data_IF_007383823142
#
_entry.id   IF_007383823142
#
_cell.length_a   1.000
_cell.length_b   1.000
_cell.length_c   1.000
_cell.angle_alpha   90.00
_cell.angle_beta   90.00
_cell.angle_gamma   90.00
#
_symmetry.space_group_name_H-M   'P 1'
#
loop_
_entity.id
_entity.type
_entity.pdbx_description
1 polymer ?
#
# COMPACT_ATOMS: atom_id res chain seq x y z
N UNK A 1 30.09 101.98 35.80
CA UNK A 1 29.64 100.62 34.20
C UNK A 1 30.25 99.18 34.48
N UNK A 2 29.95 98.51 35.18
CA UNK A 2 30.47 97.13 34.97
C UNK A 2 29.55 96.30 34.28
N UNK A 3 29.64 95.57 33.26
CA UNK A 3 28.98 94.18 32.75
C UNK A 3 29.13 92.92 33.39
N UNK A 4 27.98 92.41 33.92
CA UNK A 4 28.36 91.05 34.18
C UNK A 4 28.60 89.79 32.91
N UNK A 5 29.05 88.84 33.12
CA UNK A 5 28.94 87.95 32.45
C UNK A 5 27.61 87.41 32.34
N UNK A 6 26.76 86.83 31.05
CA UNK A 6 25.49 85.80 30.88
C UNK A 6 26.70 84.36 30.94
N UNK A 7 25.94 83.67 31.86
CA UNK A 7 25.85 82.23 31.74
C UNK A 7 24.82 81.64 31.00
N UNK A 8 25.17 80.77 29.65
CA UNK A 8 24.63 79.87 28.75
C UNK A 8 24.51 78.93 29.96
N UNK A 9 23.59 78.26 30.58
CA UNK A 9 23.03 76.95 30.88
C UNK A 9 22.52 75.98 29.81
N UNK A 10 23.56 75.35 29.18
CA UNK A 10 23.10 74.13 28.43
C UNK A 10 22.40 72.80 29.25
N UNK A 11 21.40 72.67 28.62
CA UNK A 11 19.87 72.12 28.79
C UNK A 11 20.59 71.09 28.39
N UNK A 12 21.33 70.01 29.11
CA UNK A 12 21.65 68.16 29.60
C UNK A 12 20.25 67.19 29.30
N UNK A 13 18.95 67.94 29.18
CA UNK A 13 18.21 66.98 29.66
C UNK A 13 17.21 66.01 28.25
N UNK A 14 17.40 66.43 27.56
CA UNK A 14 17.23 65.29 26.14
C UNK A 14 17.50 64.28 25.36
N UNK A 15 19.06 64.72 25.84
CA UNK A 15 19.74 63.12 25.70
C UNK A 15 19.48 61.72 26.32
N UNK A 16 19.23 61.68 27.18
CA UNK A 16 18.83 60.42 28.35
C UNK A 16 17.51 59.54 27.77
N UNK A 17 16.49 60.58 27.66
CA UNK A 17 15.61 60.09 26.76
C UNK A 17 15.89 59.16 25.33
N UNK A 18 16.66 59.15 24.55
CA UNK A 18 16.87 59.15 23.56
C UNK A 18 17.56 57.56 23.41
N UNK A 19 18.50 57.31 24.51
CA UNK A 19 19.34 56.58 24.45
C UNK A 19 18.56 55.17 25.68
N UNK A 20 17.40 55.26 26.36
CA UNK A 20 16.62 54.76 26.65
C UNK A 20 15.89 53.74 25.69
N UNK A 21 15.23 54.89 24.83
CA UNK A 21 14.86 54.13 23.71
C UNK A 21 15.31 53.21 22.61
N UNK A 22 16.35 53.86 22.49
CA UNK A 22 17.24 53.18 21.93
C UNK A 22 18.00 51.64 22.18
N UNK A 23 18.41 51.66 23.44
CA UNK A 23 18.48 50.18 24.30
C UNK A 23 17.09 49.34 24.17
N UNK A 24 15.99 49.78 24.69
CA UNK A 24 15.02 49.04 24.51
C UNK A 24 14.17 49.20 23.18
N UNK A 25 15.27 49.51 22.08
CA UNK A 25 15.00 48.64 20.52
C UNK A 25 16.05 47.78 20.42
N UNK A 26 16.89 47.69 20.86
CA UNK A 26 17.99 46.65 20.67
C UNK A 26 17.87 45.79 21.60
N UNK A 27 17.36 46.00 22.60
CA UNK A 27 16.89 44.67 23.69
C UNK A 27 15.68 43.90 22.77
N UNK A 28 14.77 44.60 22.35
CA UNK A 28 13.56 44.25 21.71
C UNK A 28 13.85 43.66 19.76
N UNK A 29 14.80 43.95 19.45
CA UNK A 29 15.42 43.71 18.31
C UNK A 29 16.68 41.83 18.99
N UNK A 30 17.27 41.91 19.76
CA UNK A 30 17.52 40.72 19.65
C UNK A 30 16.67 39.43 20.75
N UNK A 31 15.56 40.17 20.93
CA UNK A 31 14.52 39.30 21.79
C UNK A 31 13.82 38.73 20.31
N UNK A 32 13.93 39.48 19.47
CA UNK A 32 13.01 38.92 18.24
C UNK A 32 14.54 37.34 17.46
N UNK A 33 15.23 38.03 17.67
CA UNK A 33 16.42 37.10 17.22
C UNK A 33 16.30 36.24 17.92
N UNK A 34 16.42 36.29 18.95
CA UNK A 34 16.23 34.58 20.24
C UNK A 34 14.99 33.98 20.12
N UNK A 35 13.92 34.31 19.42
CA UNK A 35 12.88 33.60 19.41
C UNK A 35 12.70 33.90 17.64
N UNK A 36 13.39 33.61 16.69
CA UNK A 36 13.33 33.09 15.45
C UNK A 36 14.30 31.75 15.54
N UNK A 37 15.33 32.45 16.11
CA UNK A 37 16.58 31.04 16.33
C UNK A 37 16.23 29.87 17.22
N UNK A 38 15.43 30.63 18.47
CA UNK A 38 14.94 29.16 19.19
C UNK A 38 13.77 28.23 18.11
N UNK A 39 12.91 29.13 17.58
CA UNK A 39 11.58 28.89 16.66
C UNK A 39 12.63 27.83 14.94
N UNK A 40 13.72 28.12 14.29
CA UNK A 40 14.68 27.67 13.80
C UNK A 40 15.45 26.48 14.23
N UNK A 41 15.80 26.42 15.64
CA UNK A 41 16.47 25.31 16.13
C UNK A 41 15.23 24.41 16.84
N UNK A 42 14.02 24.23 16.73
CA UNK A 42 13.07 23.66 17.43
C UNK A 42 12.66 22.78 16.05
N UNK A 43 12.32 23.47 14.91
CA UNK A 43 11.79 22.92 13.75
C UNK A 43 12.93 21.88 13.06
N UNK A 44 14.39 22.47 13.40
CA UNK A 44 15.41 21.82 12.88
C UNK A 44 15.54 20.21 13.59
N UNK A 45 15.05 20.34 14.59
CA UNK A 45 15.23 19.58 15.43
C UNK A 45 14.59 18.07 15.20
N UNK A 46 13.04 18.81 15.34
CA UNK A 46 11.81 18.05 14.86
C UNK A 46 11.98 16.90 12.96
N UNK A 47 12.65 18.02 12.63
CA UNK A 47 12.97 17.16 11.43
C UNK A 47 14.28 16.46 11.06
N UNK A 48 14.80 16.76 11.77
CA UNK A 48 15.73 15.17 12.36
C UNK A 48 15.06 13.76 13.24
N UNK A 49 14.57 14.30 13.69
CA UNK A 49 13.37 13.31 14.78
C UNK A 49 12.50 12.53 13.95
N UNK A 50 12.10 13.49 13.04
CA UNK A 50 11.10 12.80 12.06
C UNK A 50 11.49 11.60 11.33
N UNK A 51 12.55 12.39 10.40
CA UNK A 51 14.22 11.35 9.32
C UNK A 51 14.24 10.30 10.06
N UNK A 52 15.00 9.98 11.70
CA UNK A 52 15.33 9.12 12.20
C UNK A 52 14.35 7.90 12.74
N UNK A 53 13.17 8.78 12.80
CA UNK A 53 11.70 8.07 12.97
C UNK A 53 11.08 6.79 11.65
N UNK A 54 11.56 7.91 10.66
CA UNK A 54 11.36 7.05 9.39
C UNK A 54 12.22 5.95 8.80
N UNK A 55 13.20 6.04 9.60
CA UNK A 55 14.72 5.45 8.71
C UNK A 55 14.87 3.95 9.48
N UNK A 56 14.14 4.41 11.26
CA UNK A 56 13.69 3.31 12.20
C UNK A 56 12.75 2.21 11.75
N UNK A 57 11.36 3.09 11.16
CA UNK A 57 10.52 2.12 10.60
C UNK A 57 10.99 1.40 10.03
N UNK A 58 11.48 1.75 8.73
CA UNK A 58 11.72 0.32 7.48
C UNK A 58 12.93 0.00 7.59
N UNK A 59 13.71 0.03 8.72
CA UNK A 59 14.54 -1.13 8.98
C UNK A 59 13.37 -1.99 9.81
N UNK A 60 12.87 -1.84 10.72
CA UNK A 60 11.63 -2.28 11.27
C UNK A 60 11.05 -3.46 9.78
N UNK A 61 10.16 -2.48 9.11
CA UNK A 61 9.44 -3.21 8.06
C UNK A 61 10.50 -4.19 7.53
N UNK A 62 11.75 -4.10 6.87
CA UNK A 62 13.09 -5.09 6.50
C UNK A 62 12.76 -6.35 7.53
N UNK A 63 13.26 -5.91 8.75
CA UNK A 63 13.28 -7.29 9.76
C UNK A 63 12.03 -8.11 9.66
N UNK A 64 11.14 -7.46 9.73
CA UNK A 64 9.61 -7.98 9.59
C UNK A 64 9.18 -8.71 8.59
N UNK A 65 10.08 -8.44 6.83
CA UNK A 65 9.88 -9.25 5.77
C UNK A 65 11.27 -10.11 6.39
N UNK A 66 12.43 -9.87 6.44
CA UNK A 66 13.66 -11.48 6.66
C UNK A 66 12.36 -11.93 7.75
N UNK A 67 12.23 -12.34 8.52
CA UNK A 67 11.25 -12.70 9.51
C UNK A 67 10.57 -14.04 8.90
N UNK A 68 9.86 -12.84 7.95
CA UNK A 68 8.44 -13.85 7.30
C UNK A 68 9.23 -14.54 6.05
N UNK A 69 10.21 -14.15 5.51
CA UNK A 69 11.11 -14.77 4.55
C UNK A 69 11.53 -16.31 5.04
N UNK A 70 12.32 -16.15 5.80
CA UNK A 70 12.94 -17.14 6.96
C UNK A 70 11.54 -18.16 7.21
N UNK A 71 10.90 -17.62 8.34
CA UNK A 71 9.50 -18.58 8.91
C UNK A 71 9.15 -19.56 7.41
N UNK A 72 8.72 -18.87 6.17
CA UNK A 72 8.09 -19.62 5.12
C UNK A 72 9.06 -20.35 4.07
N UNK A 73 10.61 -20.57 4.49
CA UNK A 73 11.58 -21.38 3.98
C UNK A 73 11.84 -22.55 5.10
N UNK A 74 11.51 -22.11 6.11
CA UNK A 74 11.56 -23.47 6.99
C UNK A 74 11.14 -24.93 6.89
N UNK A 75 9.72 -24.22 6.97
CA UNK A 75 9.01 -25.44 6.18
C UNK A 75 9.08 -25.36 4.80
N UNK A 76 8.94 -26.60 4.38
CA UNK A 76 9.59 -27.34 2.82
C UNK A 76 8.41 -26.63 2.24
N UNK A 77 8.18 -26.77 0.71
CA UNK A 77 7.80 -26.19 -0.35
C UNK A 77 5.96 -26.58 -0.26
N UNK A 78 5.63 -27.93 0.27
CA UNK A 78 4.05 -28.56 0.19
C UNK A 78 4.26 -28.13 1.90
N UNK A 79 4.65 -28.24 3.03
CA UNK A 79 4.01 -27.68 3.67
C UNK A 79 4.32 -26.42 4.62
N UNK A 80 4.11 -25.28 3.38
CA UNK A 80 4.42 -23.86 3.53
C UNK A 80 3.00 -23.55 3.79
N UNK A 81 3.12 -22.25 4.74
CA UNK A 81 1.73 -22.03 5.13
C UNK A 81 1.44 -20.59 4.20
N UNK A 82 -0.02 -20.73 3.80
CA UNK A 82 -0.75 -19.81 2.74
C UNK A 82 -1.04 -18.89 3.60
N UNK A 83 -1.23 -18.65 4.56
CA UNK A 83 -1.11 -17.73 5.37
C UNK A 83 -0.89 -17.83 6.88
N UNK A 84 -0.25 -16.65 7.23
CA UNK A 84 -0.12 -16.55 8.72
C UNK A 84 0.10 -15.37 9.63
N UNK A 85 0.18 -15.25 10.71
CA UNK A 85 0.75 -14.21 11.77
C UNK A 85 1.69 -14.46 13.03
N UNK A 86 2.30 -13.31 13.15
CA UNK A 86 3.41 -13.14 14.24
C UNK A 86 3.21 -12.39 14.77
N UNK A 87 3.77 -12.05 16.40
CA UNK A 87 4.05 -10.50 17.07
C UNK A 87 5.82 -10.56 17.52
N UNK A 88 6.33 -9.95 17.25
CA UNK A 88 7.65 -10.00 17.86
C UNK A 88 8.28 -8.35 18.54
N UNK A 89 9.30 -7.66 19.11
CA UNK A 89 9.25 -6.54 19.95
C UNK A 89 11.18 -6.61 19.08
N UNK A 90 11.02 -5.63 18.91
CA UNK A 90 12.86 -5.26 18.21
C UNK A 90 12.95 -3.91 18.34
N UNK A 91 13.82 -3.51 19.09
CA UNK A 91 14.44 -2.62 19.69
C UNK A 91 13.35 -1.64 19.99
N UNK A 92 12.86 -1.96 21.54
CA UNK A 92 11.60 -1.12 21.69
C UNK A 92 10.29 -1.59 21.37
N UNK A 93 10.47 -1.63 19.75
CA UNK A 93 8.84 -1.54 19.26
C UNK A 93 8.04 -2.74 18.82
N UNK A 94 7.07 -2.67 18.77
CA UNK A 94 5.75 -3.85 19.06
C UNK A 94 6.00 -4.21 17.03
N UNK A 95 6.28 -5.03 16.62
CA UNK A 95 5.76 -5.38 15.27
C UNK A 95 4.75 -6.30 15.58
N UNK A 96 3.47 -6.02 14.65
CA UNK A 96 2.93 -7.06 13.94
C UNK A 96 3.35 -7.58 13.08
N UNK A 97 3.31 -8.45 12.50
CA UNK A 97 3.36 -9.50 10.80
C UNK A 97 2.20 -10.36 10.60
N UNK A 98 1.70 -9.93 9.29
CA UNK A 98 0.97 -11.11 8.70
C UNK A 98 1.07 -10.54 7.10
N UNK A 99 0.86 -12.02 6.76
CA UNK A 99 1.31 -12.57 6.00
C UNK A 99 0.38 -13.59 4.94
N UNK A 100 0.06 -13.23 3.49
CA UNK A 100 -0.90 -14.43 2.51
C UNK A 100 -0.57 -14.25 1.46
N UNK A 101 -0.11 -15.82 0.86
CA UNK A 101 0.03 -16.22 -0.62
C UNK A 101 -1.09 -15.43 -1.43
N UNK A 102 -0.33 -14.70 -2.88
CA UNK A 102 -0.95 -13.65 -3.73
C UNK A 102 -1.82 -14.80 -4.60
N UNK A 103 -1.45 -16.14 -4.23
CA UNK A 103 -2.65 -16.99 -4.96
C UNK A 103 -3.92 -16.61 -4.17
N UNK A 104 -4.24 -16.32 -3.16
CA UNK A 104 -5.28 -15.53 -2.78
C UNK A 104 -5.93 -14.49 -3.20
N UNK A 105 -5.44 -14.28 -4.75
CA UNK A 105 -5.78 -12.64 -5.33
C UNK A 105 -6.10 -13.30 -6.56
N UNK A 106 -6.40 -12.41 -7.31
CA UNK A 106 -7.46 -13.05 -9.25
C UNK A 106 -5.81 -12.25 -9.30
N UNK A 107 -5.28 -13.09 -10.32
CA UNK A 107 -3.93 -12.68 -11.20
C UNK A 107 -4.34 -11.79 -12.29
N UNK A 108 -3.94 -10.62 -12.62
CA UNK A 108 -4.28 -9.75 -13.85
C UNK A 108 -4.13 -10.64 -15.03
N UNK A 109 -2.58 -10.76 -14.68
CA UNK A 109 -1.74 -11.39 -16.04
C UNK A 109 -1.81 -12.76 -16.30
N UNK A 110 -2.24 -14.25 -15.35
CA UNK A 110 -2.85 -15.37 -15.56
C UNK A 110 -4.22 -16.05 -15.58
N UNK A 111 -5.56 -15.05 -14.71
CA UNK A 111 -6.54 -15.60 -14.71
C UNK A 111 -7.62 -15.61 -15.71
N UNK A 112 -8.36 -16.48 -15.92
CA UNK A 112 -9.38 -16.59 -17.09
C UNK A 112 -10.22 -15.55 -17.03
N UNK A 113 -10.92 -15.41 -18.48
CA UNK A 113 -11.69 -13.98 -18.50
C UNK A 113 -12.76 -14.23 -17.78
N UNK A 114 -13.19 -15.43 -17.44
CA UNK A 114 -14.37 -15.71 -16.90
C UNK A 114 -14.39 -15.20 -15.51
N UNK A 115 -13.20 -15.76 -14.70
CA UNK A 115 -13.02 -15.13 -13.22
C UNK A 115 -12.67 -13.55 -13.18
N UNK A 116 -12.25 -12.58 -14.19
CA UNK A 116 -11.96 -11.62 -14.24
C UNK A 116 -13.58 -10.86 -14.82
N UNK A 117 -14.71 -11.56 -15.51
CA UNK A 117 -15.82 -10.91 -15.15
C UNK A 117 -16.67 -11.42 -14.21
N UNK A 118 -16.38 -12.53 -13.40
CA UNK A 118 -17.49 -12.65 -12.43
C UNK A 118 -16.43 -11.58 -11.16
N UNK A 119 -15.30 -11.14 -11.22
CA UNK A 119 -15.07 -10.40 -10.16
C UNK A 119 -15.88 -8.91 -10.23
N UNK A 120 -15.51 -8.51 -11.69
CA UNK A 120 -16.47 -6.92 -12.00
C UNK A 120 -17.93 -7.22 -11.77
N UNK A 121 -19.04 -8.18 -12.11
CA UNK A 121 -19.93 -8.54 -12.15
C UNK A 121 -19.83 -8.89 -10.35
N UNK A 122 -19.14 -9.11 -9.10
CA UNK A 122 -19.61 -9.18 -7.94
C UNK A 122 -19.26 -7.77 -7.36
N UNK A 123 -18.35 -6.71 -7.76
CA UNK A 123 -17.91 -5.29 -7.66
C UNK A 123 -19.07 -4.65 -8.37
N UNK A 124 -20.15 -5.03 -8.82
CA UNK A 124 -21.72 -4.10 -9.37
C UNK A 124 -21.36 -3.90 -10.66
N UNK A 125 -20.57 -4.48 -11.61
CA UNK A 125 -20.48 -3.84 -12.97
C UNK A 125 -22.09 -5.14 -13.42
N UNK A 126 -22.85 -4.37 -14.48
CA UNK A 126 -23.53 -5.59 -15.19
C UNK A 126 -23.29 -6.48 -15.71
N UNK A 127 -23.47 -7.64 -16.29
CA UNK A 127 -22.97 -8.72 -16.73
C UNK A 127 -22.67 -8.47 -18.02
N UNK A 128 -23.42 -7.52 -19.13
CA UNK A 128 -22.42 -7.28 -19.97
C UNK A 128 -21.11 -6.25 -20.21
N UNK A 129 -21.25 -5.60 -19.12
CA UNK A 129 -20.14 -4.82 -18.83
C UNK A 129 -19.41 -5.42 -18.21
N UNK A 130 -19.41 -6.30 -17.08
CA UNK A 130 -18.28 -7.33 -16.82
C UNK A 130 -17.88 -8.02 -17.76
N UNK A 131 -18.35 -8.31 -18.60
CA UNK A 131 -17.76 -9.24 -19.62
C UNK A 131 -17.28 -8.39 -20.82
N UNK A 132 -17.47 -6.97 -20.93
CA UNK A 132 -16.77 -6.29 -21.90
C UNK A 132 -15.41 -5.88 -21.39
N UNK A 133 -15.27 -5.35 -19.69
CA UNK A 133 -14.12 -5.12 -18.96
C UNK A 133 -13.47 -6.37 -18.98
N UNK A 134 -13.50 -7.90 -19.06
CA UNK A 134 -12.62 -8.97 -19.04
C UNK A 134 -11.92 -9.28 -20.09
N UNK A 135 -12.63 -8.36 -21.33
CA UNK A 135 -12.07 -8.36 -22.77
C UNK A 135 -11.11 -7.57 -22.85
N UNK A 136 -11.55 -6.49 -22.03
CA UNK A 136 -10.18 -5.40 -21.91
C UNK A 136 -8.90 -5.36 -21.22
N UNK A 137 -9.27 -6.07 -20.07
CA UNK A 137 -8.31 -6.79 -19.39
C UNK A 137 -7.25 -7.30 -20.14
N UNK A 138 -7.91 -8.85 -20.74
CA UNK A 138 -7.18 -9.54 -21.54
C UNK A 138 -6.79 -8.89 -22.80
N UNK A 139 -7.28 -7.93 -23.45
CA UNK A 139 -6.47 -7.35 -24.34
C UNK A 139 -5.04 -6.43 -24.36
N UNK A 140 -5.54 -5.99 -22.74
CA UNK A 140 -4.62 -4.89 -22.59
C UNK A 140 -3.12 -5.89 -22.18
N UNK A 141 -3.22 -7.09 -21.94
CA UNK A 141 -1.93 -8.21 -21.22
C UNK A 141 -1.51 -9.02 -22.85
N UNK A 142 -2.48 -9.28 -23.75
CA UNK A 142 -2.06 -9.85 -24.68
C UNK A 142 -1.73 -9.19 -26.14
N UNK A 143 -0.49 -9.73 -26.36
CA UNK A 143 -0.20 -9.30 -27.72
C UNK A 143 -1.00 -9.44 -28.99
N UNK A 144 -1.76 -8.79 -29.76
CA UNK A 144 -2.68 -8.74 -30.61
C UNK A 144 -2.17 -9.76 -31.92
N UNK A 145 -2.37 -10.65 -32.20
CA UNK A 145 -2.11 -11.65 -33.63
C UNK A 145 -1.66 -10.62 -34.57
N UNK A 146 -1.25 -10.91 -35.71
CA UNK A 146 -0.50 -10.06 -36.58
C UNK A 146 -1.91 -9.51 -37.61
N UNK A 147 -3.09 -10.09 -37.72
CA UNK A 147 -4.35 -10.34 -38.22
C UNK A 147 -5.34 -9.21 -37.59
N UNK A 148 -5.26 -9.23 -36.26
CA UNK A 148 -5.77 -7.97 -35.16
C UNK A 148 -5.25 -7.16 -34.56
N UNK A 149 -3.82 -7.12 -35.25
CA UNK A 149 -3.03 -5.93 -34.75
C UNK A 149 -3.44 -4.34 -35.31
N UNK A 150 -3.34 -3.47 -33.92
CA UNK A 150 -4.15 -2.21 -34.32
C UNK A 150 -5.78 -2.20 -34.08
N UNK A 151 -6.35 -3.25 -33.86
CA UNK A 151 -7.63 -3.13 -33.53
C UNK A 151 -8.60 -2.47 -32.21
N UNK A 152 -7.59 -3.34 -31.17
CA UNK A 152 -7.82 -2.24 -29.57
C UNK A 152 -7.16 -0.88 -29.86
N UNK A 153 -5.94 -0.88 -30.49
CA UNK A 153 -5.03 0.53 -30.63
C UNK A 153 -6.47 1.50 -31.22
N UNK A 154 -7.08 1.18 -32.09
CA UNK A 154 -8.03 1.95 -32.75
C UNK A 154 -9.32 2.26 -31.59
N UNK A 155 -9.66 1.42 -30.86
CA UNK A 155 -10.86 1.43 -29.94
C UNK A 155 -9.97 2.87 -28.75
N UNK A 156 -8.91 2.80 -28.65
CA UNK A 156 -8.11 3.57 -27.12
C UNK A 156 -8.41 5.25 -28.08
N UNK A 157 -7.95 5.12 -29.39
CA UNK A 157 -7.75 6.49 -30.53
C UNK A 157 -9.37 6.94 -30.58
N UNK A 158 -10.19 6.26 -30.80
CA UNK A 158 -11.38 6.30 -30.75
C UNK A 158 -12.02 7.38 -29.47
N UNK A 159 -11.81 6.73 -28.21
CA UNK A 159 -11.98 6.50 -27.22
C UNK A 159 -11.42 8.21 -26.51
N UNK A 160 -10.45 9.05 -27.56
CA UNK A 160 -9.79 10.16 -27.65
C UNK A 160 -8.71 9.82 -26.18
N UNK A 161 -7.87 8.41 -26.53
CA UNK A 161 -6.61 8.63 -25.66
C UNK A 161 -5.87 8.72 -26.17
N UNK A 162 -4.78 8.87 -25.71
CA UNK A 162 -3.39 9.57 -25.89
C UNK A 162 -2.33 8.08 -26.11
N UNK A 163 -2.40 7.29 -25.76
CA UNK A 163 -2.25 5.70 -25.18
C UNK A 163 -3.10 4.79 -26.18
N UNK A 164 -1.94 3.35 -26.61
CA UNK A 164 -2.58 2.45 -26.73
C UNK A 164 -2.55 1.54 -25.51
N UNK A 165 -3.31 0.17 -25.58
CA UNK A 165 -2.99 -1.15 -24.75
C UNK A 165 -1.31 -1.39 -24.51
N UNK A 166 -1.35 -1.88 -23.69
CA UNK A 166 0.14 -2.05 -23.36
C UNK A 166 0.74 -3.18 -23.98
N UNK A 167 -0.32 -4.23 -24.63
CA UNK A 167 -0.42 -5.76 -24.92
C UNK A 167 0.82 -6.37 -24.61
N UNK A 168 1.36 -6.52 -23.49
CA UNK A 168 2.23 -7.32 -22.29
C UNK A 168 1.74 -7.03 -21.24
N UNK A 169 1.98 -8.28 -20.13
CA UNK A 169 1.54 -8.08 -18.45
C UNK A 169 1.48 -6.72 -18.12
N UNK A 170 0.85 -6.84 -17.36
CA UNK A 170 0.62 -5.88 -16.40
C UNK A 170 1.80 -5.62 -15.16
N UNK A 171 2.41 -4.53 -15.28
CA UNK A 171 3.44 -4.67 -14.43
C UNK A 171 2.88 -4.18 -13.33
N UNK A 172 2.20 -3.29 -12.98
CA UNK A 172 1.51 -2.92 -11.52
C UNK A 172 -0.26 -3.22 -11.82
N UNK A 173 -0.90 -3.16 -10.73
CA UNK A 173 -2.48 -3.59 -10.16
C UNK A 173 -3.03 -2.42 -10.96
N UNK A 174 -2.47 -1.02 -10.79
CA UNK A 174 -2.74 0.21 -10.95
C UNK A 174 -3.16 0.63 -12.33
N UNK A 175 -2.01 -0.08 -13.02
CA UNK A 175 -2.77 -0.53 -14.58
C UNK A 175 -4.21 -0.58 -15.02
N UNK A 176 -4.93 -0.95 -14.24
CA UNK A 176 -6.39 -1.31 -14.45
C UNK A 176 -7.02 -0.01 -14.91
N UNK A 177 -6.36 1.15 -13.97
CA UNK A 177 -6.86 2.38 -14.37
C UNK A 177 -6.74 2.77 -15.99
N UNK A 178 -5.87 1.88 -16.56
CA UNK A 178 -5.66 2.48 -17.83
C UNK A 178 -6.71 1.42 -19.26
N UNK A 179 -6.82 0.49 -18.90
CA UNK A 179 -7.93 -0.04 -19.25
C UNK A 179 -8.63 0.73 -19.88
N UNK A 180 -9.66 0.47 -20.66
CA UNK A 180 -10.23 1.50 -21.47
C UNK A 180 -11.50 0.82 -21.13
N UNK A 181 -12.40 1.64 -20.35
CA UNK A 181 -13.98 1.84 -20.12
C UNK A 181 -14.15 1.08 -19.10
N UNK A 182 -12.96 1.06 -18.23
CA UNK A 182 -12.98 0.29 -16.45
C UNK A 182 -13.81 1.83 -16.03
N UNK A 183 -14.78 1.51 -15.09
CA UNK A 183 -15.08 3.15 -14.15
C UNK A 183 -13.67 3.13 -13.11
N UNK A 184 -13.17 4.81 -12.38
CA UNK A 184 -12.24 4.77 -11.45
C UNK A 184 -12.77 3.55 -10.34
N UNK A 185 -14.29 4.13 -10.37
CA UNK A 185 -14.59 3.47 -8.87
C UNK A 185 -14.64 1.94 -8.86
N UNK A 186 -14.95 1.56 -9.99
CA UNK A 186 -15.03 0.00 -9.89
C UNK A 186 -12.97 -0.39 -9.96
N UNK A 187 -12.31 0.42 -10.41
CA UNK A 187 -11.02 -0.06 -10.64
C UNK A 187 -10.64 0.24 -8.79
N UNK A 188 -10.79 1.10 -8.32
CA UNK A 188 -10.75 1.45 -7.05
C UNK A 188 -11.04 0.08 -5.71
N UNK A 189 -12.29 -0.46 -6.44
CA UNK A 189 -13.23 -1.41 -5.43
C UNK A 189 -12.67 -2.92 -5.91
N UNK A 190 -11.67 -3.18 -7.23
CA UNK A 190 -11.04 -4.58 -7.67
C UNK A 190 -10.04 -4.57 -7.00
N UNK A 191 -8.98 -3.02 -6.58
CA UNK A 191 -7.60 -3.13 -6.45
C UNK A 191 -7.01 -4.40 -4.94
N UNK A 192 -8.23 -4.48 -3.88
CA UNK A 192 -7.74 -5.51 -2.66
C UNK A 192 -8.03 -6.79 -3.15
N UNK A 193 -8.39 -6.88 -4.36
CA UNK A 193 -8.56 -8.52 -4.88
C UNK A 193 -8.01 -9.16 -5.93
N UNK A 194 -6.92 -7.90 -6.41
CA UNK A 194 -6.46 -8.81 -7.92
C UNK A 194 -4.86 -8.51 -7.17
N UNK A 195 -3.81 -9.23 -7.90
CA UNK A 195 -2.39 -9.22 -8.77
C UNK A 195 -2.21 -9.40 -9.21
N UNK A 196 -0.78 -9.10 -9.79
CA UNK A 196 -0.12 -9.41 -10.87
C UNK A 196 1.43 -10.58 -10.33
N UNK A 197 1.33 -10.82 -9.24
CA UNK A 197 2.46 -12.00 -8.80
C UNK A 197 2.52 -12.99 -8.53
N UNK A 198 1.03 -13.64 -8.76
CA UNK A 198 0.83 -15.15 -7.61
C UNK A 198 1.25 -16.07 -9.34
N UNK A 199 1.22 -15.61 -10.16
CA UNK A 199 1.34 -16.35 -12.08
C UNK A 199 0.60 -17.92 -11.83
N UNK A 200 -0.57 -17.52 -11.18
CA UNK A 200 -1.28 -18.55 -11.06
C UNK A 200 -2.82 -18.24 -11.74
N UNK A 201 -3.06 -19.40 -12.16
CA UNK A 201 -5.03 -19.05 -13.33
C UNK A 201 -6.11 -18.62 -12.36
N UNK A 202 -5.85 -19.64 -11.12
CA UNK A 202 -6.89 -19.82 -10.27
C UNK A 202 -6.61 -19.19 -8.94
N UNK A 203 -7.76 -19.58 -7.94
CA UNK A 203 -7.42 -18.88 -6.71
C UNK A 203 -7.25 -19.76 -5.63
N UNK A 204 -6.82 -19.71 -4.99
CA UNK A 204 -6.66 -20.22 -3.74
C UNK A 204 -7.86 -19.89 -2.69
N UNK A 205 -9.00 -20.62 -2.53
CA UNK A 205 -10.23 -20.36 -1.78
C UNK A 205 -10.62 -20.26 -0.36
N UNK A 206 -9.07 -21.45 0.09
CA UNK A 206 -9.30 -21.26 1.36
C UNK A 206 -8.77 -20.10 1.98
N UNK A 207 -8.05 -19.37 1.51
CA UNK A 207 -7.26 -18.32 1.89
C UNK A 207 -8.06 -17.07 1.54
N UNK A 208 -8.80 -16.81 0.25
CA UNK A 208 -9.30 -15.73 -0.45
C UNK A 208 -10.32 -14.94 -0.01
N UNK A 209 -10.60 -13.84 -0.43
CA UNK A 209 -11.81 -13.01 0.49
C UNK A 209 -12.79 -13.02 -0.48
N UNK A 210 -14.05 -13.16 0.23
CA UNK A 210 -15.44 -13.72 -0.37
C UNK A 210 -15.70 -13.14 -1.45
N UNK A 211 -15.36 -12.07 -1.69
CA UNK A 211 -15.16 -11.41 -3.27
C UNK A 211 -14.82 -12.24 -4.32
N UNK A 212 -13.75 -12.47 -4.38
CA UNK A 212 -12.85 -13.23 -4.77
C UNK A 212 -13.51 -14.89 -5.17
N UNK A 213 -13.82 -15.34 -3.75
CA UNK A 213 -14.55 -16.92 -3.73
C UNK A 213 -15.82 -16.84 -4.44
N UNK A 214 -16.56 -15.48 -4.34
CA UNK A 214 -17.84 -15.28 -5.39
C UNK A 214 -17.54 -15.45 -6.87
N UNK A 215 -16.32 -15.00 -6.87
CA UNK A 215 -15.74 -14.65 -8.95
C UNK A 215 -16.18 -15.52 -9.73
N UNK A 216 -15.74 -16.80 -9.17
CA UNK A 216 -15.86 -18.25 -9.33
C UNK A 216 -16.69 -18.14 -10.31
N UNK A 217 -16.68 -19.22 -11.63
CA UNK A 217 -17.69 -19.28 -12.29
C UNK A 217 -18.09 -20.17 -12.38
N UNK A 218 -20.01 -20.20 -12.11
CA UNK A 218 -20.97 -20.83 -11.16
C UNK A 218 -21.09 -20.86 -9.86
N UNK A 219 -20.46 -20.00 -9.30
CA UNK A 219 -21.13 -19.71 -7.98
C UNK A 219 -22.28 -19.19 -8.02
N UNK A 220 -22.95 -19.27 -6.80
CA UNK A 220 -24.13 -19.19 -6.09
C UNK A 220 -24.61 -18.67 -4.45
N UNK A 221 -25.27 -17.56 -4.47
CA UNK A 221 -24.79 -16.77 -3.09
C UNK A 221 -25.26 -18.50 -2.42
N UNK A 222 -25.95 -18.91 -2.41
CA UNK A 222 -26.28 -19.92 -1.50
C UNK A 222 -24.68 -20.81 -1.27
N UNK A 223 -24.66 -21.30 -2.19
CA UNK A 223 -23.15 -22.47 -2.38
C UNK A 223 -22.27 -20.88 -1.51
N UNK A 224 -21.66 -20.05 -2.20
CA UNK A 224 -20.89 -19.28 -1.38
C UNK A 224 -20.95 -19.11 0.12
N UNK A 225 -21.80 -18.72 0.90
CA UNK A 225 -22.40 -18.73 2.24
C UNK A 225 -21.93 -20.52 2.39
N UNK A 226 -22.61 -21.64 2.34
CA UNK A 226 -22.15 -22.77 2.63
C UNK A 226 -20.24 -22.85 2.50
N UNK A 227 -19.81 -22.83 1.34
CA UNK A 227 -18.50 -22.94 1.66
C UNK A 227 -17.58 -22.00 2.46
N UNK A 228 -18.20 -20.73 2.50
CA UNK A 228 -17.59 -19.61 3.41
C UNK A 228 -17.86 -20.23 5.17
N UNK A 229 -18.95 -20.90 5.15
CA UNK A 229 -19.05 -21.41 6.56
C UNK A 229 -18.11 -22.29 6.74
N UNK A 230 -17.85 -23.56 5.97
CA UNK A 230 -17.63 -24.70 5.91
C UNK A 230 -15.60 -24.83 6.35
N UNK A 231 -15.35 -23.66 5.21
CA UNK A 231 -13.94 -23.35 4.55
C UNK A 231 -13.04 -23.74 5.64
N UNK A 232 -12.81 -23.58 6.68
CA UNK A 232 -12.23 -23.70 7.96
C UNK A 232 -11.65 -25.02 8.61
N UNK A 233 -13.05 -25.69 8.31
CA UNK A 233 -12.67 -27.42 8.34
C UNK A 233 -12.42 -28.51 7.71
N UNK A 234 -12.02 -27.58 6.16
CA UNK A 234 -11.85 -27.95 4.87
C UNK A 234 -10.25 -28.61 4.83
N UNK A 235 -9.77 -29.75 4.21
CA UNK A 235 -8.60 -29.99 4.10
C UNK A 235 -7.86 -29.16 2.89
N UNK A 236 -6.97 -29.28 2.73
CA UNK A 236 -5.92 -28.50 1.86
C UNK A 236 -5.72 -29.63 0.53
N UNK A 237 -7.36 -29.89 0.52
CA UNK A 237 -7.34 -31.58 -0.86
C UNK A 237 -7.97 -30.38 -2.01
N UNK A 238 -7.50 -31.07 -3.38
CA UNK A 238 -8.50 -30.74 -4.44
C UNK A 238 -9.60 -31.13 -4.20
N UNK A 239 -9.88 -32.21 -4.18
CA UNK A 239 -10.96 -33.07 -4.43
C UNK A 239 -12.18 -32.73 -3.18
N UNK A 240 -11.97 -32.53 -2.60
CA UNK A 240 -12.78 -32.05 -0.89
C UNK A 240 -12.95 -30.25 -1.50
N UNK A 241 -12.26 -29.77 -1.82
CA UNK A 241 -12.08 -28.36 -1.99
C UNK A 241 -13.37 -28.29 -3.17
N UNK A 242 -12.98 -29.09 -4.28
CA UNK A 242 -14.47 -29.40 -5.74
C UNK A 242 -15.39 -28.88 -5.20
N UNK A 243 -15.64 -30.41 -4.19
CA UNK A 243 -17.02 -31.12 -4.16
C UNK A 243 -17.80 -29.88 -2.93
N UNK A 244 -16.89 -29.26 -2.20
CA UNK A 244 -17.60 -28.04 -1.19
C UNK A 244 -17.99 -26.83 -2.29
N UNK A 245 -16.83 -26.68 -3.42
CA UNK A 245 -17.84 -25.85 -4.16
C UNK A 245 -18.48 -26.28 -5.42
N UNK A 246 -19.30 -27.43 -5.11
CA UNK A 246 -20.56 -28.12 -6.15
C UNK A 246 -19.87 -27.88 -7.49
N UNK A 247 -18.59 -28.24 -7.80
CA UNK A 247 -18.08 -27.72 -9.08
C UNK A 247 -17.85 -27.22 -9.83
N UNK A 248 -17.94 -25.67 -9.04
CA UNK A 248 -17.53 -24.36 -9.77
C UNK A 248 -15.75 -24.66 -9.91
N UNK A 249 -15.56 -23.97 -10.76
CA UNK A 249 -14.03 -23.72 -11.51
C UNK A 249 -13.26 -22.45 -11.05
N UNK A 250 -12.04 -22.78 -11.23
CA UNK A 250 -10.70 -21.62 -11.01
C UNK A 250 -10.72 -21.83 -9.17
N UNK A 251 -10.72 -22.71 -8.60
CA UNK A 251 -10.07 -22.91 -7.45
C UNK A 251 -8.73 -23.74 -7.38
N UNK A 252 -7.51 -23.72 -6.94
CA UNK A 252 -6.22 -24.48 -6.66
C UNK A 252 -6.00 -24.72 -5.51
N UNK A 253 -5.34 -25.72 -5.34
CA UNK A 253 -4.16 -25.71 -3.97
C UNK A 253 -2.95 -25.15 -4.18
N UNK A 254 -2.78 -25.23 -5.60
CA UNK A 254 -1.44 -24.73 -6.01
C UNK A 254 -0.90 -23.15 -4.84
N UNK A 255 0.25 -23.24 -4.42
CA UNK A 255 0.73 -22.19 -4.07
C UNK A 255 1.81 -21.17 -4.78
N UNK A 256 1.32 -19.86 -4.61
CA UNK A 256 2.09 -19.10 -5.40
C UNK A 256 3.89 -18.80 -4.53
N UNK A 257 4.81 -18.52 -4.98
CA UNK A 257 6.20 -18.15 -4.61
C UNK A 257 5.63 -16.68 -3.97
N UNK A 258 4.97 -16.05 -4.39
CA UNK A 258 4.58 -14.82 -3.94
C UNK A 258 3.65 -14.38 -2.71
N UNK A 259 4.18 -13.50 -1.68
CA UNK A 259 3.81 -13.40 -0.48
C UNK A 259 3.15 -11.71 -0.44
N UNK A 260 1.94 -11.51 0.45
CA UNK A 260 1.84 -10.36 0.98
C UNK A 260 2.21 -9.97 2.28
N UNK A 261 3.14 -9.44 2.82
CA UNK A 261 2.94 -8.99 3.89
C UNK A 261 2.97 -7.39 4.48
N UNK A 262 1.99 -7.71 5.53
CA UNK A 262 1.60 -6.44 6.39
C UNK A 262 2.46 -6.03 7.52
N UNK A 263 2.70 -5.42 7.83
CA UNK A 263 3.53 -5.06 8.85
C UNK A 263 2.90 -3.74 9.57
N UNK A 264 2.24 -4.10 11.31
CA UNK A 264 2.20 -3.33 11.73
C UNK A 264 3.23 -2.53 12.70
N UNK A 265 3.75 -1.42 12.76
CA UNK A 265 5.02 -0.92 13.96
C UNK A 265 4.54 0.19 14.79
N UNK A 266 4.68 -0.21 16.20
CA UNK A 266 4.07 0.45 17.52
C UNK A 266 5.28 0.71 18.33
N UNK A 267 5.32 2.22 18.07
CA UNK A 267 6.38 3.11 18.96
C UNK A 267 6.46 3.09 20.11
N UNK A 268 7.26 3.22 20.94
CA UNK A 268 7.30 3.63 22.48
C UNK A 268 6.91 4.81 22.47
N UNK A 269 6.94 5.64 21.76
CA UNK A 269 6.05 7.24 21.67
C UNK A 269 5.06 7.22 21.42
N UNK A 270 3.86 6.35 21.21
CA UNK A 270 3.04 5.86 20.61
C UNK A 270 2.35 6.49 18.99
N UNK A 271 3.77 6.36 18.46
CA UNK A 271 3.53 6.84 17.17
C UNK A 271 3.49 5.38 16.48
N UNK A 272 2.87 5.12 15.14
CA UNK A 272 2.07 4.14 14.47
C UNK A 272 2.20 3.91 13.30
N UNK A 273 3.22 2.64 12.11
CA UNK A 273 3.15 2.66 10.99
C UNK A 273 2.96 1.97 10.23
N UNK A 274 2.51 1.62 9.00
CA UNK A 274 2.33 0.31 8.47
C UNK A 274 2.40 0.24 7.26
N UNK A 275 3.49 -1.12 6.59
CA UNK A 275 3.57 -1.05 5.49
C UNK A 275 3.23 -2.36 4.95
N UNK A 276 2.83 -2.56 3.58
CA UNK A 276 3.00 -3.84 2.93
C UNK A 276 3.94 -4.20 1.83
N UNK A 277 4.53 -5.34 1.93
CA UNK A 277 5.95 -5.67 0.97
C UNK A 277 5.37 -6.72 0.24
N UNK A 278 5.30 -7.10 -1.06
CA UNK A 278 5.05 -8.26 -2.05
C UNK A 278 6.41 -8.83 -1.76
N UNK A 279 6.48 -9.80 -1.56
CA UNK A 279 7.99 -10.40 -1.81
C UNK A 279 8.17 -11.89 -2.27
N UNK A 280 8.84 -12.03 -3.74
CA UNK A 280 9.02 -13.52 -4.08
C UNK A 280 9.63 -14.49 -3.44
N UNK A 281 9.88 -15.58 -2.91
CA UNK A 281 10.77 -16.63 -2.37
C UNK A 281 11.22 -17.07 -3.63
N UNK A 282 12.78 -16.72 -3.17
CA UNK A 282 13.91 -17.26 -4.26
C UNK A 282 14.46 -18.84 -3.72
N UNK A 283 15.59 -19.04 -4.61
CA UNK A 283 16.76 -19.79 -4.32
C UNK A 283 17.61 -19.52 -2.86
N UNK A 284 18.39 -20.89 -2.77
CA UNK A 284 18.91 -20.40 -1.42
C UNK A 284 20.34 -19.26 -1.13
N UNK A 285 20.89 -19.22 -2.23
CA UNK A 285 21.60 -18.28 -2.62
C UNK A 285 20.94 -16.38 -2.28
N UNK A 286 19.86 -15.98 -3.03
CA UNK A 286 18.88 -15.31 -2.73
C UNK A 286 17.51 -15.46 -2.02
N UNK A 287 16.78 -15.44 -0.82
CA UNK A 287 15.99 -16.16 -0.28
C UNK A 287 14.58 -15.55 -0.67
N UNK A 288 14.92 -13.98 -0.90
CA UNK A 288 13.63 -13.62 -1.71
C UNK A 288 13.85 -12.58 -2.06
N UNK A 289 13.35 -11.81 -3.11
CA UNK A 289 13.21 -10.31 -3.81
C UNK A 289 11.58 -9.74 -3.35
N UNK A 290 11.87 -8.25 -3.17
CA UNK A 290 10.74 -7.58 -3.01
C UNK A 290 11.01 -7.02 -4.78
N UNK A 291 9.22 -7.52 -4.36
CA UNK A 291 8.50 -7.13 -5.94
C UNK A 291 7.81 -5.86 -6.14
N UNK A 292 6.98 -5.46 -4.29
CA UNK A 292 6.58 -4.08 -4.39
C UNK A 292 6.79 -3.91 -2.85
N UNK A 293 6.89 -2.12 -2.50
CA UNK A 293 6.81 -1.96 -1.03
C UNK A 293 6.09 -0.46 -0.75
N UNK A 294 5.24 -0.84 -0.39
CA UNK A 294 4.16 0.51 -0.31
C UNK A 294 4.37 1.20 1.24
N UNK A 295 4.46 2.02 1.88
CA UNK A 295 4.50 2.59 3.20
C UNK A 295 2.99 3.46 3.40
N UNK A 296 1.99 3.11 4.24
CA UNK A 296 1.20 3.66 5.11
C UNK A 296 2.11 5.24 5.65
N UNK A 297 1.84 6.20 4.64
CA UNK A 297 2.41 7.31 5.49
C UNK A 297 1.21 8.43 6.47
N UNK A 298 -0.10 7.74 6.52
CA UNK A 298 -0.81 7.52 7.46
C UNK A 298 -0.15 7.86 9.26
N UNK A 299 0.67 8.05 9.94
CA UNK A 299 1.30 7.74 11.03
C UNK A 299 0.27 8.87 11.63
N UNK A 300 -1.09 7.52 12.23
CA UNK A 300 -1.83 8.07 13.47
C UNK A 300 -1.27 8.02 14.52
N UNK A 301 -0.86 9.26 15.02
CA UNK A 301 -0.90 9.34 16.92
C UNK A 301 -1.90 8.43 17.49
N UNK A 302 -2.40 7.34 18.12
CA UNK A 302 -3.00 6.68 18.80
C UNK A 302 -3.62 7.74 19.66
N UNK A 303 -4.90 7.21 19.68
CA UNK A 303 -5.66 8.57 21.00
C UNK A 303 -4.83 7.92 21.98
N UNK A 304 -4.75 8.80 22.84
CA UNK A 304 -4.13 8.47 24.48
C UNK A 304 -5.67 7.74 24.89
N UNK A 305 -5.11 6.76 25.25
CA UNK A 305 -6.13 6.09 26.36
C UNK A 305 -5.83 7.04 27.51
N UNK A 306 -7.55 7.32 27.87
CA UNK A 306 -7.86 8.02 28.99
C UNK A 306 -8.31 7.51 30.26
#
# INVERSE_FOLDING_TARGET
>A
MRRGPVQHGISLRCEQGFVIVAVLWLVAALAALAMIFSAYLSNSARAVALNDTALQAEALVSAGVELTAYQLRLTGEDARPARGSFQTRLNGAGLSVAFVSEAARIDLNAAPKELLSGLMSVLGASTEDAAQFADRIVGWRTRAAAEASGREDALYLAAGRSYSPRQAPFAHVNELGLVLGLPAELVVRALPFVTVFSRVSAVDVLNAAPEVVAALPGMTPLLLRQFLSDRGSLPNDPTAIATALGGAKGATTQKSQAYRVKIRIHFPNGWESASEVVISLGAEEEPYHVLSWQTDVASRRAPARS
#
